data_IF_429252405889
#
_entry.id   IF_429252405889
#
_cell.length_a   1.000
_cell.length_b   1.000
_cell.length_c   1.000
_cell.angle_alpha   90.00
_cell.angle_beta   90.00
_cell.angle_gamma   90.00
#
_symmetry.space_group_name_H-M   'P 1'
#
loop_
_entity.id
_entity.type
_entity.pdbx_description
1 polymer ?
#
# COMPACT_ATOMS: atom_id res chain seq x y z
N UNK A 1 -34.24 5.53 -49.30
CA UNK A 1 -33.58 6.67 -49.79
C UNK A 1 -32.35 6.59 -49.42
N UNK A 2 -31.16 5.82 -50.17
CA UNK A 2 -29.91 6.24 -50.69
C UNK A 2 -28.85 7.21 -50.04
N UNK A 3 -27.93 6.67 -49.31
CA UNK A 3 -26.87 6.38 -50.56
C UNK A 3 -25.90 5.74 -49.58
N UNK A 4 -25.11 4.93 -50.09
CA UNK A 4 -23.78 4.29 -49.59
C UNK A 4 -22.40 5.58 -50.24
N UNK A 5 -21.72 5.39 -49.55
CA UNK A 5 -20.05 5.59 -50.67
C UNK A 5 -19.34 4.95 -49.41
N UNK A 6 -18.11 3.84 -49.40
CA UNK A 6 -17.17 3.41 -49.85
C UNK A 6 -16.34 4.22 -50.30
N UNK A 7 -15.10 3.96 -49.66
CA UNK A 7 -13.82 4.38 -49.96
C UNK A 7 -12.75 3.96 -49.04
N UNK A 8 -12.41 3.27 -49.07
CA UNK A 8 -11.39 2.54 -49.97
C UNK A 8 -9.40 3.12 -49.47
N UNK A 9 -8.71 2.28 -49.02
CA UNK A 9 -7.71 2.12 -49.59
C UNK A 9 -6.45 3.03 -48.65
N UNK A 10 -5.53 2.71 -48.36
CA UNK A 10 -3.75 2.13 -48.38
C UNK A 10 -3.07 2.13 -46.98
N UNK A 11 -2.18 1.30 -46.43
CA UNK A 11 -1.63 0.47 -47.07
C UNK A 11 -0.03 1.31 -46.91
N UNK A 12 0.30 0.97 -45.93
CA UNK A 12 1.94 1.44 -46.20
C UNK A 12 2.81 0.14 -44.75
N UNK A 13 3.09 -1.14 -45.09
CA UNK A 13 4.15 -1.94 -44.94
C UNK A 13 5.29 -1.45 -44.69
N UNK A 14 6.08 -1.05 -43.64
CA UNK A 14 7.67 -0.84 -43.43
C UNK A 14 8.04 -1.99 -42.73
N UNK A 15 8.64 -2.72 -43.31
CA UNK A 15 9.72 -4.04 -42.95
C UNK A 15 10.91 -2.81 -43.29
N UNK A 16 11.64 -3.34 -41.89
CA UNK A 16 13.39 -3.03 -42.07
C UNK A 16 13.51 -3.55 -40.41
N UNK A 17 14.04 -4.18 -40.02
CA UNK A 17 15.63 -5.32 -40.35
C UNK A 17 16.58 -4.80 -39.20
N UNK A 18 16.96 -6.68 -38.65
CA UNK A 18 17.79 -6.60 -37.87
C UNK A 18 19.00 -5.96 -37.64
N UNK A 19 19.76 -5.49 -36.98
CA UNK A 19 21.40 -5.53 -36.97
C UNK A 19 22.04 -6.77 -35.41
N UNK A 20 22.20 -7.89 -35.75
CA UNK A 20 23.06 -8.63 -34.80
C UNK A 20 24.25 -7.98 -34.96
N UNK A 21 25.05 -7.98 -33.78
CA UNK A 21 26.34 -8.01 -33.20
C UNK A 21 26.57 -8.31 -32.03
N UNK A 22 27.00 -9.95 -32.24
CA UNK A 22 27.58 -10.35 -31.32
C UNK A 22 29.18 -10.44 -31.12
N UNK A 23 30.03 -9.80 -30.59
CA UNK A 23 31.11 -9.99 -29.86
C UNK A 23 31.92 -10.37 -28.72
N UNK A 24 31.98 -11.98 -28.74
CA UNK A 24 33.19 -12.38 -27.99
C UNK A 24 34.66 -11.74 -27.81
N UNK A 25 34.84 -12.00 -26.39
CA UNK A 25 36.27 -11.64 -25.83
C UNK A 25 36.28 -12.37 -24.46
N UNK A 26 37.23 -13.26 -24.56
CA UNK A 26 37.57 -13.95 -23.68
C UNK A 26 39.26 -13.55 -22.97
N UNK A 27 39.00 -13.51 -21.59
CA UNK A 27 40.07 -13.27 -21.05
C UNK A 27 40.26 -13.65 -19.35
N UNK A 28 40.55 -14.89 -19.35
CA UNK A 28 40.86 -15.34 -18.28
C UNK A 28 42.22 -14.70 -17.52
N UNK A 29 42.23 -14.28 -16.34
CA UNK A 29 43.45 -14.88 -15.76
C UNK A 29 43.20 -14.63 -13.87
N UNK A 30 43.62 -15.22 -13.32
CA UNK A 30 44.33 -15.84 -12.05
C UNK A 30 43.91 -14.46 -10.34
N UNK A 31 43.04 -15.27 -9.58
CA UNK A 31 43.39 -15.30 -8.32
C UNK A 31 44.48 -13.79 -7.61
N UNK A 32 43.53 -13.43 -6.82
CA UNK A 32 44.32 -13.44 -5.06
C UNK A 32 42.91 -12.69 -4.36
N UNK A 33 42.89 -13.66 -3.50
CA UNK A 33 41.95 -13.17 -2.03
C UNK A 33 42.66 -12.20 -1.11
N UNK A 34 42.29 -10.96 -0.31
CA UNK A 34 41.80 -10.57 0.67
C UNK A 34 40.82 -10.32 0.97
N UNK A 35 40.74 -10.91 2.25
CA UNK A 35 40.28 -10.95 2.97
C UNK A 35 40.07 -8.84 3.50
N UNK A 36 38.80 -8.84 3.34
CA UNK A 36 37.89 -7.45 4.18
C UNK A 36 36.80 -7.84 4.56
N UNK A 37 36.88 -7.46 6.00
CA UNK A 37 35.75 -7.20 6.55
C UNK A 37 35.14 -5.97 6.14
N UNK A 38 34.49 -5.63 5.82
CA UNK A 38 33.62 -4.07 6.02
C UNK A 38 31.58 -4.72 5.91
N UNK A 39 31.42 -4.60 7.14
CA UNK A 39 30.08 -4.50 6.96
C UNK A 39 29.68 -3.31 6.65
N UNK A 40 29.16 -2.88 5.41
CA UNK A 40 28.25 -1.74 5.24
C UNK A 40 27.11 -1.87 5.59
N UNK A 41 26.79 -1.04 6.47
CA UNK A 41 25.66 -0.38 7.09
C UNK A 41 24.14 -0.61 6.08
N UNK A 42 23.60 -1.07 6.35
CA UNK A 42 21.93 -1.34 5.52
C UNK A 42 21.59 -0.11 6.16
N UNK A 43 21.23 0.91 5.80
CA UNK A 43 20.55 2.24 5.92
C UNK A 43 19.25 1.68 6.41
N UNK A 44 19.32 1.76 7.50
CA UNK A 44 18.31 1.48 8.30
C UNK A 44 17.20 3.02 8.27
N UNK A 45 16.37 2.41 7.49
CA UNK A 45 15.28 3.63 7.15
C UNK A 45 14.73 3.88 8.40
N UNK A 46 14.57 5.13 8.86
CA UNK A 46 13.75 4.98 10.43
C UNK A 46 12.91 4.71 10.49
N UNK A 47 12.51 3.68 11.48
CA UNK A 47 11.04 3.08 11.95
C UNK A 47 10.64 4.29 12.51
N UNK A 48 9.76 5.09 12.44
CA UNK A 48 8.65 5.72 12.99
C UNK A 48 8.22 5.03 14.42
N UNK A 49 8.73 5.28 15.02
CA UNK A 49 8.49 4.78 16.50
C UNK A 49 7.38 5.21 16.68
N UNK A 50 6.48 3.95 17.29
CA UNK A 50 4.92 4.11 17.70
C UNK A 50 4.55 5.28 19.06
N UNK A 51 4.30 6.11 19.05
CA UNK A 51 3.95 7.31 19.60
C UNK A 51 3.30 7.17 21.04
N UNK A 52 2.93 5.75 21.19
CA UNK A 52 2.46 5.59 23.05
C UNK A 52 3.38 4.17 22.94
N UNK A 53 4.05 4.17 23.75
CA UNK A 53 4.99 3.12 24.83
C UNK A 53 4.13 2.88 25.88
N UNK A 54 4.15 1.49 25.93
CA UNK A 54 3.75 0.39 27.08
C UNK A 54 3.21 -0.45 28.01
N UNK A 55 1.81 -0.60 26.64
CA UNK A 55 1.08 -1.56 27.27
C UNK A 55 2.06 -2.57 25.77
N UNK A 56 1.94 -3.77 26.65
CA UNK A 56 2.63 -5.38 25.82
C UNK A 56 1.53 -5.79 24.95
N UNK A 57 0.40 -5.73 25.38
CA UNK A 57 -1.14 -5.79 24.76
C UNK A 57 -0.88 -5.25 23.67
N UNK A 58 -0.77 -3.98 23.09
CA UNK A 58 -0.70 -2.88 22.13
C UNK A 58 0.41 -3.13 21.16
N UNK A 59 1.60 -3.43 21.70
CA UNK A 59 2.60 -3.52 20.94
C UNK A 59 2.97 -4.78 20.23
N UNK A 60 2.05 -5.72 20.75
CA UNK A 60 1.65 -7.25 20.21
C UNK A 60 0.66 -6.87 19.00
N UNK A 61 -0.21 -6.39 19.32
CA UNK A 61 -1.57 -5.82 18.15
C UNK A 61 -1.03 -4.92 17.25
N UNK A 62 -0.26 -4.10 17.11
CA UNK A 62 0.64 -3.22 16.41
C UNK A 62 1.46 -4.36 15.46
N UNK A 63 2.27 -5.24 15.99
CA UNK A 63 3.17 -6.33 15.34
C UNK A 63 2.12 -7.14 14.63
N UNK A 64 1.05 -7.66 14.98
CA UNK A 64 0.29 -8.18 13.92
C UNK A 64 -0.58 -7.19 13.11
N UNK A 65 -0.44 -6.05 13.28
CA UNK A 65 -1.51 -5.03 12.46
C UNK A 65 -0.68 -5.09 11.42
N UNK A 66 0.92 -4.75 11.62
CA UNK A 66 1.90 -4.60 10.58
C UNK A 66 1.76 -6.00 9.41
N UNK A 67 1.81 -6.63 10.16
CA UNK A 67 1.62 -8.17 9.46
C UNK A 67 0.91 -8.66 8.79
N UNK A 68 -0.64 -8.04 8.78
CA UNK A 68 -1.72 -7.71 7.89
C UNK A 68 -2.00 -6.82 6.86
N UNK A 69 -1.10 -5.40 7.36
CA UNK A 69 -0.93 -4.35 6.79
C UNK A 69 -0.11 -5.25 5.22
N UNK A 70 1.13 -5.19 5.59
CA UNK A 70 1.87 -5.52 4.56
C UNK A 70 1.57 -7.00 3.25
N UNK A 71 0.94 -7.70 3.90
CA UNK A 71 -0.27 -8.38 3.17
C UNK A 71 -0.97 -7.98 2.61
N UNK A 72 -2.19 -7.38 3.23
CA UNK A 72 -3.71 -6.97 2.63
C UNK A 72 -3.74 -5.39 1.84
N UNK A 73 -2.83 -4.67 2.52
CA UNK A 73 -3.24 -3.31 1.79
C UNK A 73 -1.78 -2.40 1.28
N UNK A 74 -0.46 -3.07 1.80
CA UNK A 74 0.81 -2.40 0.80
C UNK A 74 0.75 -2.00 -0.21
N UNK A 75 -0.02 -2.79 -0.95
CA UNK A 75 -0.22 -2.64 -2.37
C UNK A 75 -0.72 -1.68 -3.00
N UNK A 76 -1.92 -1.73 -2.09
CA UNK A 76 -2.78 -0.11 -2.52
C UNK A 76 -2.38 1.02 -1.94
N UNK A 77 -1.83 0.67 -0.84
CA UNK A 77 -1.99 2.23 -0.09
C UNK A 77 -0.20 2.58 0.42
N UNK A 78 0.94 2.05 -0.18
CA UNK A 78 1.88 2.16 0.29
C UNK A 78 2.90 1.46 1.51
N UNK A 79 4.11 1.30 1.06
CA UNK A 79 4.82 0.88 2.19
C UNK A 79 5.11 2.05 3.65
N UNK A 80 4.90 3.31 3.15
CA UNK A 80 4.40 4.66 3.98
C UNK A 80 3.28 5.36 3.93
N UNK A 81 2.24 4.55 3.90
CA UNK A 81 0.83 4.81 3.40
C UNK A 81 0.49 6.07 2.91
N UNK A 82 1.10 6.79 2.16
CA UNK A 82 1.28 7.54 0.90
C UNK A 82 0.48 7.16 -0.46
N UNK A 83 0.10 6.35 -0.36
CA UNK A 83 -0.80 5.44 -1.60
C UNK A 83 -0.16 5.66 -2.50
N UNK A 84 -0.29 3.90 -3.43
CA UNK A 84 0.64 3.31 -5.11
C UNK A 84 0.88 4.09 -5.89
N UNK A 85 -0.09 5.28 -6.40
CA UNK A 85 -0.65 6.13 -7.00
C UNK A 85 -1.30 7.18 -6.57
N UNK A 86 -1.30 8.03 -7.41
CA UNK A 86 -1.89 9.59 -7.49
C UNK A 86 -3.69 9.21 -7.17
N UNK A 87 -4.30 7.63 -7.48
CA UNK A 87 -5.78 7.60 -7.76
C UNK A 87 -6.11 6.50 -5.70
N UNK A 88 -5.08 6.40 -5.45
CA UNK A 88 -5.55 5.35 -4.18
C UNK A 88 -5.03 6.66 -3.08
N UNK A 89 -6.29 6.96 -2.28
CA UNK A 89 -6.29 8.19 -1.17
C UNK A 89 -4.59 7.46 -0.05
N UNK A 90 -4.11 8.57 0.27
CA UNK A 90 -3.09 8.49 1.70
C UNK A 90 -3.62 7.84 2.61
N UNK A 91 -3.10 6.96 3.47
CA UNK A 91 -3.53 6.85 4.82
C UNK A 91 -2.82 7.55 5.83
N UNK A 92 -1.51 7.96 5.52
CA UNK A 92 -0.68 9.07 5.94
C UNK A 92 -1.49 10.21 5.85
N UNK A 93 -1.79 11.10 7.55
CA UNK A 93 -1.93 11.95 8.00
C UNK A 93 -2.89 12.22 7.73
N UNK A 94 -3.83 11.12 7.37
CA UNK A 94 -5.12 10.91 6.88
C UNK A 94 -6.16 11.84 7.70
N UNK A 95 -6.64 13.16 7.03
CA UNK A 95 -8.38 13.43 7.89
C UNK A 95 -9.13 12.63 8.07
N UNK A 96 -9.69 12.00 6.53
CA UNK A 96 -10.74 10.96 6.57
C UNK A 96 -11.13 10.25 8.39
N UNK A 97 -10.21 9.75 8.93
CA UNK A 97 -10.46 8.86 9.96
C UNK A 97 -9.88 9.39 11.28
N UNK A 98 -9.23 10.86 11.18
CA UNK A 98 -8.39 11.65 12.13
C UNK A 98 -9.61 11.74 13.56
N UNK A 99 -10.78 12.09 12.94
CA UNK A 99 -11.98 12.48 14.32
C UNK A 99 -12.76 11.20 14.43
N UNK A 100 -13.03 10.46 14.06
CA UNK A 100 -13.76 8.93 13.56
C UNK A 100 -13.15 7.72 13.47
N UNK A 101 -11.90 7.32 14.54
CA UNK A 101 -11.17 5.95 14.28
C UNK A 101 -12.31 4.74 13.82
N UNK A 102 -13.75 5.24 14.00
CA UNK A 102 -14.39 3.96 13.39
C UNK A 102 -14.64 4.05 12.24
N UNK A 103 -14.83 5.22 11.19
CA UNK A 103 -14.67 5.65 9.93
C UNK A 103 -13.74 4.36 9.31
N UNK A 104 -12.02 4.64 9.61
CA UNK A 104 -11.31 3.52 9.38
C UNK A 104 -11.73 1.92 9.57
N UNK A 105 -12.80 1.93 10.81
CA UNK A 105 -12.44 0.25 10.60
C UNK A 105 -13.80 -0.29 9.99
N UNK A 106 -14.64 0.73 9.65
CA UNK A 106 -16.25 0.76 8.43
C UNK A 106 -15.35 0.44 7.05
N UNK A 107 -14.47 1.96 6.70
CA UNK A 107 -13.65 1.34 5.40
C UNK A 107 -13.14 0.10 5.29
N UNK A 108 -12.30 -0.42 6.12
CA UNK A 108 -11.83 -1.95 5.73
C UNK A 108 -12.88 -3.04 6.29
N UNK A 109 -14.02 -2.66 6.64
CA UNK A 109 -14.89 -4.43 7.20
C UNK A 109 -16.00 -4.09 5.74
N UNK A 110 -16.41 -2.76 5.24
CA UNK A 110 -17.47 -2.37 4.47
C UNK A 110 -16.86 -1.67 3.01
N UNK A 111 -15.88 -1.72 2.68
CA UNK A 111 -15.09 -1.17 1.85
C UNK A 111 -15.79 0.40 1.48
N UNK A 112 -14.99 0.89 0.43
CA UNK A 112 -15.63 2.16 0.21
C UNK A 112 -16.05 2.15 -1.32
N UNK A 113 -17.14 2.98 -2.01
CA UNK A 113 -17.57 3.02 -3.35
C UNK A 113 -17.90 4.85 -3.34
N UNK A 114 -17.67 5.20 -4.50
CA UNK A 114 -17.61 6.53 -5.08
C UNK A 114 -16.82 7.28 -4.37
N UNK A 115 -16.87 8.84 -4.44
CA UNK A 115 -16.24 9.74 -4.12
C UNK A 115 -16.15 10.00 -2.46
N UNK A 116 -14.88 10.20 -2.37
CA UNK A 116 -14.10 10.46 -0.59
C UNK A 116 -13.30 11.65 -1.09
N UNK A 117 -12.90 12.32 0.02
CA UNK A 117 -11.92 13.44 0.28
C UNK A 117 -11.29 12.97 1.35
N UNK A 118 -9.87 12.98 1.50
CA UNK A 118 -8.49 12.79 2.00
C UNK A 118 -7.86 13.98 1.73
N UNK A 119 -6.68 14.58 2.90
CA UNK A 119 -6.37 15.92 3.00
C UNK A 119 -6.57 16.53 1.91
N UNK A 120 -7.54 17.21 1.39
CA UNK A 120 -8.13 18.04 0.55
C UNK A 120 -8.01 17.73 -0.93
N UNK A 121 -7.85 16.54 -0.89
CA UNK A 121 -7.97 16.21 -2.22
C UNK A 121 -8.86 14.70 -2.54
N UNK A 122 -9.96 14.84 -3.77
CA UNK A 122 -10.79 13.82 -4.02
C UNK A 122 -10.39 12.59 -4.58
N UNK A 123 -11.03 11.67 -4.18
CA UNK A 123 -10.52 10.57 -4.97
C UNK A 123 -11.93 9.60 -4.81
N UNK A 124 -12.16 9.00 -6.27
CA UNK A 124 -13.38 7.92 -7.01
C UNK A 124 -12.97 6.98 -7.71
N UNK A 125 -13.04 5.92 -6.39
CA UNK A 125 -12.37 4.84 -6.69
C UNK A 125 -13.77 3.55 -5.57
N UNK A 126 -12.51 2.33 -6.04
CA UNK A 126 -13.19 1.20 -5.43
C UNK A 126 -12.15 1.02 -4.49
N UNK A 127 -12.33 0.95 -2.89
CA UNK A 127 -11.99 0.03 -1.67
C UNK A 127 -12.50 -1.56 -2.27
N UNK A 128 -12.14 -2.83 -2.13
CA UNK A 128 -13.15 -3.56 -1.76
C UNK A 128 -13.37 -3.85 -0.49
N UNK A 129 -14.48 -4.30 0.13
CA UNK A 129 -14.46 -5.00 1.41
C UNK A 129 -13.61 -5.82 1.80
N UNK A 130 -12.88 -6.00 3.05
CA UNK A 130 -11.83 -6.80 3.51
C UNK A 130 -12.61 -7.47 4.69
N UNK A 131 -13.25 -9.15 4.48
CA UNK A 131 -13.48 -9.79 5.67
C UNK A 131 -12.42 -9.96 6.32
N UNK A 132 -12.78 -10.18 7.64
CA UNK A 132 -11.37 -10.27 8.74
C UNK A 132 -11.69 -10.38 10.08
N UNK A 133 -11.30 -11.24 10.94
CA UNK A 133 -11.99 -11.69 11.79
C UNK A 133 -11.81 -10.12 13.05
N UNK A 134 -12.73 -9.80 14.09
CA UNK A 134 -12.59 -9.14 15.04
C UNK A 134 -11.32 -8.87 15.38
N UNK A 135 -9.94 -9.67 16.11
CA UNK A 135 -8.54 -9.32 16.29
C UNK A 135 -7.96 -8.89 15.13
N UNK A 136 -7.81 -9.18 13.93
CA UNK A 136 -7.73 -9.10 12.99
C UNK A 136 -7.51 -7.51 12.35
N UNK A 137 -9.42 -6.92 12.47
CA UNK A 137 -9.87 -5.95 12.24
C UNK A 137 -8.98 -4.61 13.46
N UNK A 138 -9.30 -4.96 14.46
CA UNK A 138 -8.72 -4.56 15.36
C UNK A 138 -6.99 -4.29 15.73
N UNK A 139 -6.31 -5.37 14.91
CA UNK A 139 -5.00 -5.26 14.86
C UNK A 139 -4.44 -4.17 14.37
N UNK A 140 -4.94 -4.65 12.58
CA UNK A 140 -4.69 -3.86 11.92
C UNK A 140 -5.33 -2.31 11.67
N UNK A 141 -6.75 -1.60 12.19
CA UNK A 141 -6.87 -0.49 12.44
C UNK A 141 -6.05 0.18 13.73
N UNK A 142 -5.45 -0.30 14.39
CA UNK A 142 -4.50 0.41 15.91
C UNK A 142 -3.37 0.30 15.13
N UNK A 143 -3.04 -0.57 13.94
CA UNK A 143 -1.42 -0.50 13.26
C UNK A 143 -1.89 0.86 12.74
N UNK A 144 -2.81 1.34 12.07
CA UNK A 144 -2.82 2.42 10.74
C UNK A 144 -3.04 3.26 11.72
N UNK A 145 -3.62 3.86 12.78
CA UNK A 145 -3.89 4.86 13.66
C UNK A 145 -2.47 5.07 14.24
N UNK A 146 -1.34 4.09 14.40
CA UNK A 146 -0.30 4.65 15.02
C UNK A 146 1.04 4.73 13.86
N UNK A 147 0.79 4.47 13.18
CA UNK A 147 1.58 4.84 11.60
C UNK A 147 1.22 5.85 11.06
N UNK A 148 2.49 6.10 10.11
CA UNK A 148 2.29 7.10 8.98
C UNK A 148 1.98 8.70 9.55
N UNK A 149 2.37 8.90 10.53
CA UNK A 149 2.14 10.27 11.04
C UNK A 149 0.35 10.66 11.79
N UNK A 150 -0.17 9.43 11.84
CA UNK A 150 -1.50 9.75 12.29
C UNK A 150 -1.92 10.18 13.91
N UNK A 151 -2.81 10.46 14.53
CA UNK A 151 -2.75 10.58 15.45
C UNK A 151 -2.57 9.55 16.85
N UNK A 152 -2.52 8.62 16.27
CA UNK A 152 -2.60 7.95 17.37
C UNK A 152 -3.82 7.05 17.41
N UNK A 153 -4.02 6.22 18.38
CA UNK A 153 -5.43 5.44 19.47
C UNK A 153 -5.07 4.21 18.78
N UNK A 154 -6.13 3.17 19.60
CA UNK A 154 -6.80 1.83 19.63
C UNK A 154 -7.65 1.66 19.42
N UNK A 155 -7.65 0.33 18.79
CA UNK A 155 -9.30 -0.12 18.37
C UNK A 155 -9.40 -1.31 19.20
N UNK A 156 -10.24 -1.72 20.00
CA UNK A 156 -10.31 -2.47 20.74
C UNK A 156 -11.35 -4.00 19.63
N UNK A 157 -11.28 -5.06 20.46
CA UNK A 157 -11.95 -6.25 19.89
C UNK A 157 -13.70 -5.39 20.30
N UNK A 158 -13.92 -5.28 21.76
CA UNK A 158 -15.00 -4.96 22.00
C UNK A 158 -15.87 -4.17 21.24
N UNK A 159 -14.93 -2.99 20.91
CA UNK A 159 -15.40 -2.04 19.72
C UNK A 159 -15.85 -2.21 18.50
N UNK A 160 -15.05 -3.43 17.99
CA UNK A 160 -15.47 -4.21 16.31
C UNK A 160 -16.72 -4.76 16.94
N UNK A 161 -16.66 -5.52 18.19
CA UNK A 161 -17.91 -6.68 18.03
C UNK A 161 -19.54 -5.33 18.60
N UNK A 162 -19.13 -4.74 19.13
CA UNK A 162 -20.13 -3.10 18.90
C UNK A 162 -20.06 -2.67 17.59
N UNK A 163 -19.67 -2.77 16.72
CA UNK A 163 -19.75 -1.77 15.61
C UNK A 163 -20.62 -2.89 14.67
N UNK A 164 -20.06 -4.44 14.43
CA UNK A 164 -20.71 -5.01 13.94
C UNK A 164 -22.64 -5.59 14.04
N UNK A 165 -22.50 -5.09 15.41
CA UNK A 165 -23.94 -5.19 16.35
C UNK A 165 -24.10 -4.30 15.74
N UNK A 166 -24.46 -2.83 14.89
CA UNK A 166 -24.70 -1.91 15.28
C UNK A 166 -24.95 -0.79 16.44
N UNK A 167 -24.20 -0.94 17.08
CA UNK A 167 -24.35 -0.23 18.31
C UNK A 167 -23.26 0.96 18.02
#
# INVERSE_FOLDING_TARGET
MKSTLLTLIVGCLFLSACNDQSQTDTQQTTAETPKNTNVSAVTEQPAVAPKQASDPQVDERLKAGKDIYDKRCKACHGADGMGANDSLPPLAKSDYFSEDKMQLVASIAKGIRGQITVNGKTYDGIMPALPMKDEELAAVSTYVLNMFDNKGGEITVEEIAAFRAGK
#
